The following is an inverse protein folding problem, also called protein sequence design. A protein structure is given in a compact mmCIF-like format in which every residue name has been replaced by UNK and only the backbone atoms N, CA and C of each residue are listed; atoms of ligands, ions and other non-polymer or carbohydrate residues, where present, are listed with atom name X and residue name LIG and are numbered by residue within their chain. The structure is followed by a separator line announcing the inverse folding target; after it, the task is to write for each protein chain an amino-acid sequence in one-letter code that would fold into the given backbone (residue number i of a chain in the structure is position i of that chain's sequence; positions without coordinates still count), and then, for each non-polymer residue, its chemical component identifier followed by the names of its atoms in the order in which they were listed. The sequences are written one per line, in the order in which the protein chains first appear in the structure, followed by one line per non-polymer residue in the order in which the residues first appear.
data_IF_204656837800
#
_entry.id   IF_204656837800
#
_cell.length_a   1.000
_cell.length_b   1.000
_cell.length_c   1.000
_cell.angle_alpha   90.00
_cell.angle_beta   90.00
_cell.angle_gamma   90.00
#
_symmetry.space_group_name_H-M   'P 1'
#
loop_
_entity.id
_entity.type
_entity.pdbx_description
1 polymer ?
#
# COMPACT_ATOMS: atom_id res chain seq x y z
N UNK A 1 5.08 12.69 20.55
CA UNK A 1 4.48 11.35 21.23
C UNK A 1 3.39 11.23 21.01
N UNK A 2 2.55 11.82 21.12
CA UNK A 2 0.80 12.07 20.95
C UNK A 2 0.77 12.06 18.88
N UNK A 3 1.27 12.04 17.94
CA UNK A 3 1.52 12.35 16.84
C UNK A 3 1.78 10.26 15.87
N UNK A 4 2.81 9.90 17.13
CA UNK A 4 3.30 8.56 16.54
C UNK A 4 1.85 7.57 17.35
N UNK A 5 1.51 7.87 18.34
CA UNK A 5 0.49 7.01 18.86
C UNK A 5 -0.71 6.90 18.05
N UNK A 6 -1.16 8.23 17.60
CA UNK A 6 -2.15 8.37 16.61
C UNK A 6 -1.81 7.42 15.08
N UNK A 7 -0.67 7.61 14.81
CA UNK A 7 -0.30 6.80 13.68
C UNK A 7 -0.11 5.39 13.56
N UNK A 8 -0.08 4.70 14.81
CA UNK A 8 -0.18 3.56 15.43
C UNK A 8 -1.22 3.06 15.25
N UNK A 9 -2.50 3.86 16.04
CA UNK A 9 -3.61 3.31 16.11
C UNK A 9 -4.49 3.63 14.56
N UNK A 10 -4.36 4.47 13.91
CA UNK A 10 -4.82 4.39 12.62
C UNK A 10 -4.14 2.91 11.62
N UNK A 11 -2.98 2.57 11.90
CA UNK A 11 -2.36 1.43 11.18
C UNK A 11 -3.23 0.12 11.78
N UNK A 12 -3.33 0.36 13.21
CA UNK A 12 -3.76 -1.04 13.53
C UNK A 12 -5.46 -1.52 13.06
N UNK A 13 -5.95 0.15 13.25
CA UNK A 13 -7.38 0.20 12.70
C UNK A 13 -7.65 -0.43 11.08
N UNK A 14 -6.72 -0.14 10.05
CA UNK A 14 -6.55 -0.13 8.88
C UNK A 14 -6.21 -1.82 8.85
N UNK A 15 -5.38 -2.51 9.60
CA UNK A 15 -5.26 -4.18 9.51
C UNK A 15 -6.17 -4.82 10.49
N UNK A 16 -6.52 -4.13 11.10
CA UNK A 16 -8.12 -4.91 11.87
C UNK A 16 -8.84 -5.19 11.61
N UNK A 17 -9.95 -4.21 10.40
CA UNK A 17 -10.77 -3.52 10.02
C UNK A 17 -11.43 -4.64 9.20
N UNK A 18 -11.87 -6.38 9.13
CA UNK A 18 -12.12 -6.67 8.38
C UNK A 18 -13.12 -6.88 7.63
N UNK A 19 -14.18 -5.93 7.95
CA UNK A 19 -15.89 -6.00 7.55
C UNK A 19 -15.43 -4.99 5.84
N UNK A 20 -14.48 -4.02 6.34
CA UNK A 20 -13.86 -3.08 4.77
C UNK A 20 -12.99 -3.54 4.40
N UNK A 21 -11.85 -3.73 5.00
CA UNK A 21 -10.34 -3.90 4.10
C UNK A 21 -9.80 -5.37 3.93
N UNK A 22 -11.09 -6.36 4.64
CA UNK A 22 -10.16 -7.60 4.75
C UNK A 22 -9.47 -7.99 5.81
N UNK A 23 -8.99 -7.19 6.49
CA UNK A 23 -8.01 -7.06 7.71
C UNK A 23 -7.08 -7.75 6.90
N UNK A 24 -6.10 -8.31 7.88
CA UNK A 24 -5.06 -9.25 7.22
C UNK A 24 -4.87 -10.19 6.04
N UNK A 25 -5.83 -10.42 5.76
CA UNK A 25 -6.31 -10.97 4.03
C UNK A 25 -6.28 -9.98 3.16
N UNK A 26 -6.45 -8.77 3.78
CA UNK A 26 -6.59 -7.75 2.58
C UNK A 26 -7.69 -7.66 1.69
N UNK A 27 -8.07 -7.06 0.60
CA UNK A 27 -8.97 -7.31 -0.23
C UNK A 27 -8.56 -8.05 -1.64
N UNK A 28 -8.95 -8.92 -1.07
CA UNK A 28 -8.84 -10.35 -2.28
C UNK A 28 -10.09 -10.44 -3.50
N UNK A 29 -9.46 -10.45 -4.31
CA UNK A 29 -10.51 -10.54 -5.53
C UNK A 29 -10.67 -8.52 -6.19
N UNK A 30 -9.81 -7.87 -6.26
CA UNK A 30 -9.40 -6.50 -6.84
C UNK A 30 -8.33 -7.35 -7.65
N UNK A 31 -9.11 -8.30 -8.96
CA UNK A 31 -8.52 -8.59 -9.75
C UNK A 31 -8.57 -7.48 -10.84
N UNK A 32 -7.76 -6.68 -11.56
CA UNK A 32 -8.07 -5.82 -12.71
C UNK A 32 -8.17 -6.57 -13.69
N UNK A 33 -9.09 -5.71 -14.39
CA UNK A 33 -9.27 -6.72 -16.34
C UNK A 33 -8.37 -7.23 -16.60
N UNK A 34 -8.59 -8.63 -17.52
CA UNK A 34 -8.25 -9.39 -18.26
C UNK A 34 -7.36 -8.89 -18.92
N UNK A 35 -7.31 -7.78 -19.85
CA UNK A 35 -6.08 -6.85 -19.78
C UNK A 35 -4.89 -6.82 -19.52
N UNK A 36 -4.93 -6.19 -18.12
CA UNK A 36 -3.79 -6.19 -17.08
C UNK A 36 -3.47 -7.26 -16.28
N UNK A 37 -3.92 -8.21 -16.57
CA UNK A 37 -3.72 -9.53 -15.11
C UNK A 37 -3.20 -10.80 -16.46
N UNK A 38 -2.39 -10.36 -17.99
CA UNK A 38 -1.91 -11.24 -18.88
C UNK A 38 -0.89 -10.67 -19.24
N UNK A 39 0.71 -11.03 -19.02
CA UNK A 39 1.80 -10.19 -19.99
C UNK A 39 2.50 -9.48 -18.83
N UNK A 40 3.35 -8.71 -19.71
CA UNK A 40 4.41 -7.93 -19.25
C UNK A 40 3.88 -6.11 -18.89
N UNK A 41 2.62 -6.28 -19.19
CA UNK A 41 1.79 -4.75 -19.14
C UNK A 41 1.83 -4.38 -18.25
N UNK A 42 1.58 -5.12 -17.00
CA UNK A 42 1.47 -4.69 -15.57
C UNK A 42 2.79 -3.94 -14.80
N UNK A 43 4.08 -4.94 -15.38
CA UNK A 43 5.37 -4.32 -15.17
C UNK A 43 5.57 -2.35 -15.45
N UNK A 44 5.17 -2.57 -17.15
CA UNK A 44 5.41 -1.21 -18.00
C UNK A 44 4.55 -0.18 -17.48
N UNK A 45 3.05 -0.71 -16.95
CA UNK A 45 2.38 -0.03 -16.09
C UNK A 45 3.30 1.02 -15.00
N UNK A 46 3.32 -0.01 -14.21
CA UNK A 46 4.32 0.27 -12.40
C UNK A 46 5.20 0.87 -12.97
N UNK A 47 6.45 0.83 -13.60
CA UNK A 47 7.57 1.69 -14.46
C UNK A 47 6.95 2.93 -14.74
N UNK A 48 6.25 3.07 -15.29
CA UNK A 48 5.43 4.24 -16.46
C UNK A 48 5.14 5.45 -15.02
N UNK A 49 4.14 4.70 -14.11
CA UNK A 49 3.99 5.25 -13.08
C UNK A 49 4.75 6.04 -11.85
N UNK A 50 5.71 4.98 -11.91
CA UNK A 50 6.64 5.18 -10.92
C UNK A 50 7.53 6.10 -11.50
N UNK A 51 8.27 6.01 -12.72
CA UNK A 51 9.27 7.26 -13.67
C UNK A 51 8.29 8.72 -13.85
N UNK A 52 7.15 8.57 -13.62
CA UNK A 52 6.33 9.95 -13.64
C UNK A 52 6.14 10.46 -12.78
N UNK A 53 5.90 9.59 -11.13
CA UNK A 53 5.74 9.91 -9.99
C UNK A 53 7.55 10.37 -10.02
N UNK A 54 8.12 9.92 -9.56
CA UNK A 54 9.93 10.28 -9.70
C UNK A 54 10.26 12.06 -10.53
N UNK A 55 9.35 11.93 -11.95
CA UNK A 55 9.34 13.16 -12.57
C UNK A 55 8.72 14.38 -11.89
N UNK A 56 7.56 13.90 -11.55
CA UNK A 56 6.86 14.78 -10.92
C UNK A 56 7.40 15.53 -9.46
N UNK A 57 8.04 14.73 -8.73
CA UNK A 57 8.23 15.49 -7.11
C UNK A 57 9.88 16.45 -8.10
N UNK A 58 10.80 15.94 -8.97
CA UNK A 58 12.05 16.14 -9.35
C UNK A 58 11.55 17.60 -9.84
N UNK A 59 10.26 17.47 -10.46
CA UNK A 59 9.55 19.00 -11.01
C UNK A 59 9.15 19.89 -10.01
N UNK A 60 8.38 19.49 -8.98
CA UNK A 60 8.16 20.26 -7.76
C UNK A 60 9.53 20.77 -6.77
N UNK A 61 10.45 19.76 -6.91
CA UNK A 61 11.74 20.12 -6.16
C UNK A 61 12.39 21.96 -6.69
N UNK A 62 11.99 21.72 -7.99
CA UNK A 62 13.31 22.82 -8.52
C UNK A 62 11.70 24.07 -9.26
N UNK A 63 10.40 23.22 -8.62
CA UNK A 63 9.84 24.64 -8.67
C UNK A 63 9.86 25.48 -7.67
N UNK A 64 9.61 27.12 -7.74
CA UNK A 64 9.27 27.82 -6.85
C UNK A 64 8.84 27.37 -5.28
N UNK A 65 7.71 26.24 -5.39
CA UNK A 65 7.18 25.80 -3.97
C UNK A 65 9.17 24.82 -3.29
N UNK A 66 9.10 24.43 -3.98
CA UNK A 66 10.56 23.50 -3.56
C UNK A 66 11.73 24.48 -2.84
N UNK A 67 11.86 25.83 -3.62
CA UNK A 67 12.07 27.01 -3.10
C UNK A 67 12.11 27.70 -1.78
N UNK A 68 10.53 27.72 -1.83
CA UNK A 68 9.89 28.45 -0.81
C UNK A 68 10.48 27.53 0.23
N UNK A 69 9.63 26.10 0.35
CA UNK A 69 9.91 25.00 1.37
C UNK A 69 11.27 24.90 1.85
N UNK A 70 12.32 25.42 1.47
CA UNK A 70 13.43 25.61 1.79
C UNK A 70 14.00 26.25 2.47
N UNK A 71 13.29 27.74 1.66
CA UNK A 71 13.61 28.89 2.54
C UNK A 71 12.99 28.95 4.20
N UNK A 72 11.67 28.77 4.15
CA UNK A 72 10.75 28.34 4.77
C UNK A 72 11.46 27.23 6.10
N UNK A 73 12.60 26.46 6.05
CA UNK A 73 13.25 25.54 6.82
C UNK A 73 13.95 26.23 7.19
N UNK A 74 14.35 27.18 6.92
CA UNK A 74 15.98 28.15 6.86
C UNK A 74 15.57 29.17 8.25
N UNK A 75 14.54 29.77 8.26
CA UNK A 75 14.07 30.62 9.00
C UNK A 75 12.48 30.92 8.90
N UNK A 76 11.42 30.52 9.51
CA UNK A 76 10.12 30.60 9.44
C UNK A 76 9.73 32.33 9.16
N UNK A 77 10.59 32.89 10.21
CA UNK A 77 10.47 34.10 10.91
C UNK A 77 10.80 35.19 9.45
N UNK A 78 12.23 34.81 9.05
CA UNK A 78 12.32 35.58 7.85
C UNK A 78 11.40 35.04 6.70
N UNK A 79 11.35 34.24 6.05
CA UNK A 79 10.34 33.52 5.44
C UNK A 79 8.77 34.58 5.54
N UNK A 80 8.40 34.93 6.61
CA UNK A 80 7.29 36.00 6.81
C UNK A 80 7.18 37.37 6.62
N UNK A 81 8.67 37.73 7.17
CA UNK A 81 9.04 39.09 6.53
C UNK A 81 9.10 39.72 5.43
N UNK A 82 9.17 38.34 4.57
CA UNK A 82 9.81 38.28 3.21
C UNK A 82 7.71 38.34 2.35
N UNK A 83 6.68 38.66 2.94
CA UNK A 83 5.65 38.14 2.96
C UNK A 83 5.50 36.50 2.37
N UNK A 84 5.88 35.80 2.63
CA UNK A 84 5.59 34.28 2.54
C UNK A 84 4.56 33.83 3.58
N UNK A 85 3.56 33.36 2.80
CA UNK A 85 2.72 32.68 4.28
C UNK A 85 2.85 30.94 4.37
N UNK A 86 3.88 30.66 5.28
CA UNK A 86 4.73 29.69 5.79
C UNK A 86 3.71 28.38 6.13
N UNK A 87 2.73 28.79 6.67
CA UNK A 87 1.10 27.81 6.23
C UNK A 87 1.02 27.27 4.85
N UNK A 88 0.79 27.78 4.12
CA UNK A 88 0.22 27.42 2.69
C UNK A 88 1.44 26.35 2.26
N UNK A 89 2.67 27.11 2.13
CA UNK A 89 3.78 26.46 2.01
C UNK A 89 4.37 25.09 2.50
N UNK A 90 3.77 24.84 3.64
CA UNK A 90 3.71 23.71 4.44
C UNK A 90 2.69 22.49 4.13
N UNK A 91 1.40 22.97 3.93
CA UNK A 91 0.30 21.98 3.79
C UNK A 91 0.89 22.06 1.94
N UNK A 92 0.60 22.72 0.90
CA UNK A 92 1.14 22.35 -0.47
C UNK A 92 2.09 20.82 -0.29
N UNK A 93 3.18 21.13 0.03
CA UNK A 93 4.54 20.33 0.55
C UNK A 93 3.74 18.79 1.34
N UNK A 94 3.38 18.76 2.20
CA UNK A 94 2.08 17.94 3.00
C UNK A 94 1.41 16.84 2.17
N UNK A 95 0.54 18.04 1.45
CA UNK A 95 -0.60 17.38 0.19
C UNK A 95 0.10 16.20 -1.02
N UNK A 96 1.19 17.52 -1.54
CA UNK A 96 2.27 16.46 -2.33
C UNK A 96 3.24 15.12 -2.34
N UNK A 97 3.85 15.37 -0.72
CA UNK A 97 4.15 14.01 -0.46
C UNK A 97 2.55 13.16 0.18
N UNK A 98 1.95 13.34 0.41
CA UNK A 98 0.87 12.19 0.75
C UNK A 98 0.38 11.93 -0.61
N UNK A 99 0.16 12.62 -1.60
CA UNK A 99 -0.46 11.93 -2.73
C UNK A 99 0.57 11.21 -3.54
N UNK A 100 2.39 11.47 -3.44
CA UNK A 100 3.31 10.45 -3.87
C UNK A 100 3.08 9.25 -3.12
N UNK A 101 2.99 8.96 -1.77
CA UNK A 101 2.57 7.61 -0.98
C UNK A 101 1.31 7.29 -1.59
N UNK A 102 0.17 7.79 -1.67
CA UNK A 102 -0.83 6.79 -1.70
C UNK A 102 -0.87 6.17 -3.18
N UNK A 103 0.30 7.05 -3.87
CA UNK A 103 0.05 6.06 -5.18
C UNK A 103 1.02 5.29 -5.46
N UNK A 104 2.30 5.18 -4.10
CA UNK A 104 3.19 4.15 -3.95
C UNK A 104 1.83 2.99 -3.32
N UNK A 105 1.53 3.27 -2.55
CA UNK A 105 0.65 1.89 -1.82
C UNK A 105 -0.26 1.43 -2.65
N UNK A 106 -1.12 2.30 -3.82
CA UNK A 106 -1.52 1.82 -4.55
C UNK A 106 -1.18 0.79 -5.47
N UNK A 107 -0.09 1.25 -6.08
CA UNK A 107 1.01 -0.06 -6.92
C UNK A 107 1.60 -1.08 -5.87
N UNK A 108 1.79 -0.78 -4.63
CA UNK A 108 2.37 -1.81 -3.77
C UNK A 108 0.91 -3.29 -3.61
N UNK A 109 -0.09 -2.69 -3.89
CA UNK A 109 -1.36 -3.81 -3.48
C UNK A 109 -1.39 -5.18 -4.26
N UNK A 110 -0.85 -5.32 -5.67
CA UNK A 110 -1.01 -5.82 -6.42
C UNK A 110 0.23 -6.69 -6.59
N UNK A 111 1.33 -6.72 -5.62
CA UNK A 111 2.71 -6.86 -5.45
C UNK A 111 2.33 -7.83 -4.13
N UNK A 112 1.24 -7.60 -3.46
CA UNK A 112 0.99 -9.12 -2.19
C UNK A 112 0.57 -10.41 -2.76
N UNK A 113 -0.90 -9.65 -3.73
CA UNK A 113 -1.98 -10.84 -4.22
C UNK A 113 -1.06 -12.16 -4.54
N UNK A 114 0.14 -12.26 -5.31
CA UNK A 114 0.64 -13.42 -5.80
C UNK A 114 1.17 -14.37 -5.14
N UNK A 115 1.33 -14.60 -3.87
CA UNK A 115 2.35 -15.19 -3.14
C UNK A 115 1.36 -16.44 -2.21
N UNK A 116 0.20 -15.98 -1.75
CA UNK A 116 -0.52 -16.75 -0.81
C UNK A 116 -1.90 -17.05 -1.39
N UNK A 117 -1.71 -17.18 -2.61
CA UNK A 117 -2.85 -18.48 -3.38
C UNK A 117 -2.10 -20.17 -2.79
N UNK A 118 -2.59 -20.69 -2.12
CA UNK A 118 -2.47 -21.92 -1.59
C UNK A 118 -3.08 -22.69 -3.31
N UNK A 119 -2.42 -23.62 -3.80
CA UNK A 119 -2.91 -24.08 -4.82
C UNK A 119 -3.83 -25.47 -4.75
N UNK A 120 -5.30 -24.73 -5.53
CA UNK A 120 -6.75 -25.37 -5.06
C UNK A 120 -6.19 -26.77 -4.77
N UNK A 121 -6.71 -27.82 -3.98
CA UNK A 121 -6.62 -29.09 -3.61
C UNK A 121 -7.71 -29.46 -4.56
N UNK A 122 -7.34 -29.47 -5.32
CA UNK A 122 -8.03 -30.81 -7.04
C UNK A 122 -7.81 -32.05 -6.17
N UNK A 123 -8.84 -32.43 -5.15
CA UNK A 123 -8.36 -33.83 -4.79
C UNK A 123 -9.39 -34.64 -3.30
N UNK A 124 -10.36 -34.28 -3.54
CA UNK A 124 -11.69 -34.09 -2.64
C UNK A 124 -12.86 -34.65 -3.30
N UNK A 125 -12.97 -35.62 -3.71
CA UNK A 125 -14.10 -36.16 -4.83
C UNK A 125 -14.99 -37.00 -3.78
N UNK A 126 -16.36 -36.13 -3.67
CA UNK A 126 -16.81 -36.87 -2.31
C UNK A 126 -18.24 -37.74 -2.61
N UNK A 127 -16.72 -39.01 -2.67
CA UNK A 127 -17.78 -39.99 -2.83
C UNK A 127 -18.79 -40.38 -1.82
N UNK A 128 -20.22 -40.71 -2.04
CA UNK A 128 -21.11 -41.08 -1.26
C UNK A 128 -21.06 -42.56 -0.42
N UNK A 129 -21.52 -42.59 0.59
CA UNK A 129 -21.57 -44.06 1.19
C UNK A 129 -20.05 -44.57 2.50
N UNK A 130 -20.49 -44.61 3.49
CA UNK A 130 -20.21 -45.42 4.55
C UNK A 130 -19.41 -44.74 5.64
N UNK A 131 -20.41 -44.71 6.95
CA UNK A 131 -19.74 -44.81 8.70
C UNK A 131 -19.09 -46.11 8.85
N UNK A 132 -18.77 -46.56 9.41
CA UNK A 132 -17.76 -44.76 11.24
C UNK A 132 -16.48 -45.74 11.63
N UNK A 133 -15.45 -45.23 11.91
CA UNK A 133 -14.76 -45.52 12.69
C UNK A 133 -13.09 -45.54 12.12
N UNK A 134 -12.14 -44.46 13.08
CA UNK A 134 -10.72 -44.49 12.68
C UNK A 134 -10.38 -43.66 11.90
N UNK A 135 -9.75 -42.37 11.92
CA UNK A 135 -8.52 -41.61 10.87
C UNK A 135 -8.70 -40.32 10.74
N UNK A 136 -9.27 -39.71 12.20
CA UNK A 136 -8.66 -38.30 12.08
C UNK A 136 -7.44 -37.52 11.95
N UNK A 137 -6.73 -37.56 10.99
CA UNK A 137 -5.44 -37.01 11.30
C UNK A 137 -5.36 -35.93 9.59
N UNK A 138 -6.13 -35.39 8.57
CA UNK A 138 -5.89 -34.22 7.53
C UNK A 138 -5.63 -33.14 8.64
N UNK A 139 -3.96 -33.15 9.56
CA UNK A 139 -3.50 -32.03 9.96
C UNK A 139 -2.34 -32.43 10.17
N UNK A 140 -1.57 -32.28 9.11
CA UNK A 140 0.00 -31.80 9.13
C UNK A 140 0.39 -31.17 8.16
N UNK A 141 0.55 -29.77 8.97
CA UNK A 141 0.90 -28.73 8.29
C UNK A 141 2.57 -28.67 9.04
N UNK A 142 3.49 -28.58 8.02
CA UNK A 142 5.34 -28.54 8.39
C UNK A 142 5.78 -27.39 8.44
N UNK A 143 5.21 -26.39 9.00
CA UNK A 143 5.00 -25.03 8.82
C UNK A 143 5.97 -24.68 10.40
N UNK A 144 6.00 -25.00 11.22
CA UNK A 144 6.03 -24.84 12.53
C UNK A 144 7.37 -25.61 12.85
N UNK A 145 8.17 -25.74 12.39
CA UNK A 145 10.32 -25.62 13.08
C UNK A 145 10.51 -24.85 12.18
N UNK A 146 11.47 -23.57 12.53
CA UNK A 146 12.31 -22.39 12.37
C UNK A 146 11.00 -21.34 12.11
#
# INVERSE_FOLDING_TARGET
MLTLAVAQILWALAYQWDDVTGGSNGLIGVWPSSWLAQGPWFYYLTLALSAAGIAWLRRLAFSPLGYALRGVRDSSMRAEALGMETRRVQWAGFVAASFAAGLAGSLYTRWRGHWWAPPPIRGCRTGRRAAPSTGTLCWAWPFWRW
#
